data_IF_253322642068
#
_entry.id   IF_253322642068
#
_cell.length_a   1.000
_cell.length_b   1.000
_cell.length_c   1.000
_cell.angle_alpha   90.00
_cell.angle_beta   90.00
_cell.angle_gamma   90.00
#
_symmetry.space_group_name_H-M   'P 1'
#
loop_
_entity.id
_entity.type
_entity.pdbx_description
1 polymer ?
#
# COMPACT_ATOMS: atom_id res chain seq x y z
N UNK A 1 4.70 -18.67 -19.77
CA UNK A 1 5.02 -18.52 -18.53
C UNK A 1 3.84 -17.63 -17.63
N UNK A 2 3.30 -18.95 -16.44
CA UNK A 2 2.10 -18.20 -15.68
C UNK A 2 3.32 -17.61 -14.81
N UNK A 3 3.32 -16.52 -13.86
CA UNK A 3 4.41 -15.70 -12.85
C UNK A 3 3.17 -16.69 -11.70
N UNK A 4 3.41 -17.54 -11.07
CA UNK A 4 3.07 -18.34 -9.39
C UNK A 4 3.32 -17.15 -9.06
N UNK A 5 2.03 -16.73 -8.07
CA UNK A 5 1.83 -16.01 -6.99
C UNK A 5 1.34 -16.78 -5.55
N UNK A 6 2.69 -15.63 -4.64
CA UNK A 6 2.36 -16.49 -3.48
C UNK A 6 1.72 -15.58 -2.70
N UNK A 7 0.23 -16.12 -1.68
CA UNK A 7 -0.23 -15.53 -1.06
C UNK A 7 0.03 -15.15 0.21
N UNK A 8 0.58 -14.13 0.66
CA UNK A 8 1.12 -13.81 2.00
C UNK A 8 0.26 -13.01 3.04
N UNK A 9 -0.25 -13.80 4.34
CA UNK A 9 -0.76 -13.26 5.20
C UNK A 9 0.16 -11.94 5.75
N UNK A 10 -0.67 -10.74 5.81
CA UNK A 10 -0.57 -9.20 6.69
C UNK A 10 -1.03 -8.84 7.65
N UNK A 11 -2.30 -9.13 7.94
CA UNK A 11 -3.42 -8.48 9.05
C UNK A 11 -4.74 -8.74 8.82
N UNK A 12 -5.00 -8.81 9.90
CA UNK A 12 -6.95 -9.32 9.58
C UNK A 12 -7.38 -7.52 9.51
N UNK A 13 -8.66 -7.21 8.73
CA UNK A 13 -9.11 -6.14 8.16
C UNK A 13 -9.33 -5.50 9.32
N UNK A 14 -10.01 -5.93 11.06
CA UNK A 14 -10.08 -5.04 11.71
C UNK A 14 -8.75 -4.26 12.55
N UNK A 15 -7.29 -5.38 12.29
CA UNK A 15 -6.34 -4.44 12.77
C UNK A 15 -5.83 -3.57 11.90
N UNK A 16 -6.28 -3.46 10.50
CA UNK A 16 -5.82 -2.53 9.65
C UNK A 16 -6.04 -0.53 10.53
N UNK A 17 -4.77 0.12 10.61
CA UNK A 17 -5.96 1.45 10.89
C UNK A 17 -6.19 2.02 9.82
N UNK A 18 -7.22 3.12 10.99
CA UNK A 18 -8.14 4.30 9.72
C UNK A 18 -6.65 5.28 9.12
N UNK A 19 -7.10 6.14 7.87
CA UNK A 19 -6.74 7.04 8.22
C UNK A 19 -5.01 7.35 7.90
N UNK A 20 -4.20 5.98 8.33
CA UNK A 20 -3.03 5.87 7.96
C UNK A 20 -2.60 4.20 7.69
N UNK A 21 -1.55 3.88 6.87
CA UNK A 21 -1.12 2.78 7.03
C UNK A 21 -0.66 1.87 8.01
N UNK A 22 -0.30 0.28 7.89
CA UNK A 22 0.49 -0.59 8.29
C UNK A 22 1.43 -1.15 7.62
N UNK A 23 3.12 -0.78 7.93
CA UNK A 23 4.21 -1.65 7.64
C UNK A 23 3.39 -2.58 7.72
N UNK A 24 4.25 -3.54 6.61
CA UNK A 24 4.52 -4.88 6.34
C UNK A 24 5.82 -5.38 5.49
N UNK A 25 6.50 -6.08 6.11
CA UNK A 25 8.01 -6.77 5.83
C UNK A 25 7.77 -7.91 5.26
N UNK A 26 7.82 -8.27 3.97
CA UNK A 26 8.43 -9.64 3.24
C UNK A 26 9.31 -10.00 2.53
N UNK A 27 10.43 -10.63 2.74
CA UNK A 27 11.54 -10.54 2.39
C UNK A 27 12.12 -9.18 2.87
N UNK A 28 12.78 -8.57 1.22
CA UNK A 28 13.51 -7.12 1.13
C UNK A 28 12.40 -6.36 1.05
N UNK A 29 11.16 -6.89 0.76
CA UNK A 29 10.13 -5.81 0.00
C UNK A 29 9.40 -5.38 1.59
N UNK A 30 9.53 -3.61 1.93
CA UNK A 30 8.63 -3.06 2.62
C UNK A 30 6.79 -2.68 2.01
N UNK A 31 6.50 -2.87 2.42
CA UNK A 31 4.84 -2.58 1.92
C UNK A 31 3.62 -1.39 3.08
N UNK A 32 3.10 -1.14 2.32
CA UNK A 32 2.31 -0.57 2.94
C UNK A 32 0.83 -0.28 2.72
N UNK A 33 0.48 -0.84 3.71
CA UNK A 33 -1.07 -1.46 3.20
C UNK A 33 -2.15 -0.22 4.03
N UNK A 34 -3.11 0.02 3.38
CA UNK A 34 -4.05 0.29 3.63
C UNK A 34 -5.69 0.43 3.33
N UNK A 35 -6.35 0.48 4.70
CA UNK A 35 -7.75 0.49 4.29
C UNK A 35 -8.47 1.96 4.66
N UNK A 36 -9.58 2.01 3.30
CA UNK A 36 -10.01 3.08 2.92
C UNK A 36 -11.32 3.15 3.92
N UNK A 37 -11.86 4.28 4.19
CA UNK A 37 -13.14 4.16 4.49
C UNK A 37 -14.69 3.84 3.67
N UNK A 38 -14.14 3.64 2.35
CA UNK A 38 -15.49 2.72 1.90
C UNK A 38 -15.06 1.14 1.94
N UNK A 39 -13.97 0.77 2.81
CA UNK A 39 -13.75 -0.74 3.32
C UNK A 39 -12.58 -1.16 2.49
N UNK A 40 -12.51 -0.46 1.57
CA UNK A 40 -11.41 -1.57 0.13
C UNK A 40 -9.68 -1.10 1.09
N UNK A 41 -9.35 -2.18 0.49
CA UNK A 41 -7.75 -2.41 1.16
C UNK A 41 -6.72 -2.50 -0.33
N UNK A 42 -5.75 -1.90 0.07
CA UNK A 42 -4.77 -1.46 -0.77
C UNK A 42 -3.59 -1.77 -0.24
N UNK A 43 -2.35 -2.30 -1.18
CA UNK A 43 -1.26 -2.49 -1.10
C UNK A 43 -0.28 -1.91 -1.63
N UNK A 44 0.83 -1.03 -1.76
CA UNK A 44 2.03 -0.56 -2.47
C UNK A 44 3.42 -0.64 -1.69
N UNK A 45 4.16 -0.46 -2.54
CA UNK A 45 5.78 -0.16 -1.40
C UNK A 45 5.68 1.04 -1.15
N UNK A 46 6.49 0.59 0.48
CA UNK A 46 6.51 1.39 1.38
C UNK A 46 7.47 3.12 1.46
N UNK A 47 7.76 2.86 0.12
CA UNK A 47 8.72 4.23 -0.06
C UNK A 47 8.62 4.95 -1.20
N UNK A 48 8.25 6.36 -0.42
CA UNK A 48 7.47 7.47 -1.34
C UNK A 48 8.81 7.64 -2.37
N UNK A 49 8.65 7.54 -3.85
CA UNK A 49 9.62 7.49 -4.93
C UNK A 49 10.07 8.82 -5.17
N UNK A 50 10.11 10.06 -4.25
CA UNK A 50 10.61 11.15 -4.63
C UNK A 50 12.53 10.88 -3.25
N UNK A 51 12.06 10.82 -2.18
CA UNK A 51 13.27 10.25 -1.17
C UNK A 51 13.03 9.17 -0.10
N UNK A 52 12.34 8.66 -0.26
CA UNK A 52 11.74 7.27 0.34
C UNK A 52 11.39 7.26 2.03
N UNK A 53 10.62 8.75 1.47
CA UNK A 53 9.30 8.57 2.70
C UNK A 53 8.76 7.51 2.90
N UNK A 54 8.43 6.97 4.54
CA UNK A 54 7.48 5.75 4.92
C UNK A 54 6.20 6.01 4.61
N UNK A 55 5.39 5.26 3.39
CA UNK A 55 4.23 5.80 2.99
C UNK A 55 3.03 5.77 3.78
N UNK A 56 3.47 4.60 4.44
CA UNK A 56 2.49 3.87 5.74
C UNK A 56 2.36 4.84 6.80
N UNK A 57 3.37 5.96 6.96
CA UNK A 57 3.04 7.10 8.15
C UNK A 57 2.51 8.34 7.22
N UNK A 58 1.85 8.11 6.23
CA UNK A 58 1.45 9.27 5.56
C UNK A 58 -0.51 9.21 5.77
N UNK A 59 -1.15 10.17 5.67
CA UNK A 59 -2.21 10.07 5.81
C UNK A 59 -2.70 9.58 4.77
N UNK A 60 -4.15 9.18 4.22
CA UNK A 60 -4.77 8.52 3.60
C UNK A 60 -6.15 9.69 3.56
N UNK A 61 -6.40 9.93 2.27
CA UNK A 61 -7.77 10.70 1.86
C UNK A 61 -8.30 10.22 0.95
N UNK A 62 -9.54 9.65 0.41
CA UNK A 62 -10.32 9.24 -0.34
C UNK A 62 -9.09 7.92 -0.99
N UNK A 63 -8.51 7.76 -1.94
CA UNK A 63 -7.88 6.48 -2.52
C UNK A 63 -6.55 7.37 -2.71
N UNK A 64 -6.10 8.06 -2.14
CA UNK A 64 -4.80 8.62 -2.41
C UNK A 64 -4.08 8.46 -0.48
N UNK A 65 -2.68 8.64 -0.72
CA UNK A 65 -1.48 8.90 0.40
C UNK A 65 -0.93 10.41 0.43
N UNK A 66 -0.79 10.57 1.18
CA UNK A 66 0.04 11.50 1.21
C UNK A 66 1.19 11.44 1.87
N UNK A 67 2.28 11.77 1.33
CA UNK A 67 3.72 11.32 1.70
C UNK A 67 4.08 12.46 2.93
N UNK A 68 4.36 11.61 4.40
CA UNK A 68 4.27 12.42 5.28
C UNK A 68 5.88 13.33 5.46
N UNK A 69 6.43 13.51 4.84
CA UNK A 69 8.15 14.07 4.07
C UNK A 69 7.61 15.34 3.48
N UNK A 70 6.84 14.88 2.62
CA UNK A 70 6.74 16.06 1.64
C UNK A 70 5.80 16.46 0.57
N UNK A 71 4.27 15.83 1.76
CA UNK A 71 3.47 15.90 1.06
C UNK A 71 2.98 15.50 -0.48
N UNK A 72 3.46 14.55 -1.42
CA UNK A 72 3.59 14.20 -2.58
C UNK A 72 2.33 13.04 -2.43
N UNK A 73 1.17 13.36 -3.34
CA UNK A 73 -0.15 12.54 -3.23
C UNK A 73 -0.35 11.66 -4.44
N UNK A 74 -0.47 10.34 -3.79
CA UNK A 74 0.34 9.07 -4.48
C UNK A 74 -1.36 8.31 -4.38
N UNK A 75 -2.20 7.73 -5.30
CA UNK A 75 -3.14 7.14 -5.44
C UNK A 75 -2.33 5.43 -5.18
N UNK A 76 -3.13 5.03 -3.76
CA UNK A 76 -2.92 3.70 -3.64
C UNK A 76 -3.69 2.81 -4.33
N UNK A 77 -4.51 2.99 -5.67
CA UNK A 77 -4.99 1.94 -6.43
C UNK A 77 -4.18 1.88 -7.40
N UNK A 78 -3.56 2.57 -7.62
CA UNK A 78 -2.51 2.38 -9.26
C UNK A 78 -1.40 2.78 -9.19
N UNK A 79 -0.36 3.69 -7.50
CA UNK A 79 0.80 3.73 -7.37
C UNK A 79 1.32 4.97 -8.32
N UNK A 80 0.18 5.77 -9.01
CA UNK A 80 0.58 7.19 -9.38
C UNK A 80 0.93 7.90 -8.62
N UNK A 81 1.89 9.08 -8.74
CA UNK A 81 2.07 10.00 -8.01
C UNK A 81 1.37 11.28 -8.57
N UNK A 82 0.25 11.90 -8.26
CA UNK A 82 -0.59 13.12 -8.83
C UNK A 82 0.18 14.15 -9.35
N UNK A 83 -0.15 15.15 -10.17
CA UNK A 83 0.31 16.77 -10.42
C UNK A 83 0.01 17.22 -9.53
N UNK A 84 0.80 18.33 -9.64
CA UNK A 84 2.23 18.50 -10.39
C UNK A 84 3.17 17.56 -10.18
N UNK A 85 3.51 16.86 -9.31
CA UNK A 85 4.61 15.61 -8.97
C UNK A 85 4.84 14.64 -9.97
N UNK A 86 5.73 13.84 -9.89
CA UNK A 86 6.13 13.13 -11.13
C UNK A 86 6.33 11.87 -10.66
N UNK A 87 5.94 10.77 -11.05
CA UNK A 87 6.33 9.09 -10.39
C UNK A 87 5.36 7.60 -10.25
N UNK A 88 6.08 6.52 -9.82
CA UNK A 88 5.00 5.87 -9.29
C UNK A 88 5.71 4.74 -8.33
N UNK A 89 5.11 4.07 -7.60
CA UNK A 89 5.11 3.00 -6.55
C UNK A 89 4.61 1.72 -7.14
N UNK A 90 5.57 0.67 -6.97
CA UNK A 90 4.69 -0.40 -7.10
C UNK A 90 3.41 -0.55 -6.31
N UNK A 91 1.89 -1.15 -6.92
CA UNK A 91 1.21 -2.11 -6.63
C UNK A 91 1.00 -3.18 -6.25
N UNK A 92 0.25 -4.27 -5.48
CA UNK A 92 0.04 -5.32 -5.13
C UNK A 92 -1.32 -5.65 -5.31
N UNK A 93 -1.30 -6.59 -5.53
CA UNK A 93 -2.71 -7.12 -5.25
C UNK A 93 -3.08 -7.99 -3.87
N UNK A 94 -4.06 -7.57 -3.78
CA UNK A 94 -4.87 -7.92 -2.07
C UNK A 94 -6.02 -8.98 -2.40
N UNK A 95 -5.79 -9.93 -1.51
CA UNK A 95 -6.96 -10.89 -1.49
C UNK A 95 -7.83 -10.80 0.16
N UNK A 96 -8.77 -10.82 0.28
CA UNK A 96 -9.62 -10.81 1.41
C UNK A 96 -10.36 -11.96 1.39
N UNK A 97 -10.10 -12.68 2.53
CA UNK A 97 -10.32 -14.13 2.71
C UNK A 97 -11.02 -14.06 4.36
N UNK A 98 -11.55 -14.39 5.14
CA UNK A 98 -12.73 -14.77 6.11
C UNK A 98 -11.91 -13.18 7.10
N UNK A 99 -12.04 -12.25 6.85
CA UNK A 99 -11.46 -11.01 7.13
C UNK A 99 -10.09 -10.73 7.23
N UNK A 100 -9.45 -12.00 6.94
CA UNK A 100 -8.03 -11.64 6.78
C UNK A 100 -7.78 -10.86 5.11
N UNK A 101 -6.48 -10.46 5.17
CA UNK A 101 -5.52 -9.61 4.67
C UNK A 101 -4.82 -10.44 3.45
N UNK A 102 -4.14 -10.71 2.49
CA UNK A 102 -3.21 -11.50 1.75
C UNK A 102 -2.65 -10.20 0.91
N UNK A 103 -1.72 -10.27 0.62
CA UNK A 103 -0.88 -9.66 -0.39
C UNK A 103 -0.08 -10.90 -1.45
N UNK A 104 -0.40 -10.59 -2.59
CA UNK A 104 0.03 -11.80 -3.49
C UNK A 104 1.00 -11.01 -4.32
N UNK A 105 2.24 -12.11 -3.95
CA UNK A 105 3.41 -11.66 -4.48
C UNK A 105 4.16 -12.68 -5.76
N UNK A 106 4.91 -11.97 -6.82
CA UNK A 106 5.41 -13.15 -7.52
C UNK A 106 6.59 -13.77 -6.59
N UNK A 107 6.73 -15.04 -6.77
CA UNK A 107 8.23 -15.93 -6.41
C UNK A 107 8.98 -15.55 -7.20
#
# INVERSE_FOLDING_TARGET
METLLNEVFVAKVEDLPEKIGKTTVVGDLELAIFKLDNGKVHAIENRCPHKGGVLAEGLVSGEHVFCPMHDWKISVKNGKVQEPDVGCVQTFEVAIKNEEVYVLLPE
#
